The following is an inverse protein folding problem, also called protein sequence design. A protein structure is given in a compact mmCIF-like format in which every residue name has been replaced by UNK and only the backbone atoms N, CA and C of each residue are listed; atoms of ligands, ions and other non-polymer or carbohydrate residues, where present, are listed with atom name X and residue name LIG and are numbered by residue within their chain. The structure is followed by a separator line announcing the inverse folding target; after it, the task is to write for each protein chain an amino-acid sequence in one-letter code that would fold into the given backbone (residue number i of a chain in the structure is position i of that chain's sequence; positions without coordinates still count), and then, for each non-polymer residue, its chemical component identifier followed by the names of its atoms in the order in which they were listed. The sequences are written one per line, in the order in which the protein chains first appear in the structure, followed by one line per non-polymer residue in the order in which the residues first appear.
data_IF_008818283310
#
_entry.id   IF_008818283310
#
_cell.length_a   1.000
_cell.length_b   1.000
_cell.length_c   1.000
_cell.angle_alpha   90.00
_cell.angle_beta   90.00
_cell.angle_gamma   90.00
#
_symmetry.space_group_name_H-M   'P 1'
#
loop_
_entity.id
_entity.type
_entity.pdbx_description
1 polymer ?
#
# COMPACT_ATOMS: atom_id res chain seq x y z
N UNK A 1 -1.80 -8.96 -10.59
CA UNK A 1 -1.82 -8.14 -11.28
C UNK A 1 -0.53 -7.64 -12.26
N UNK A 2 0.94 -7.70 -12.20
CA UNK A 2 1.57 -7.74 -12.81
C UNK A 2 1.79 -8.36 -14.57
N UNK A 3 1.33 -9.26 -14.77
CA UNK A 3 0.92 -10.10 -15.86
C UNK A 3 -0.19 -9.08 -16.90
N UNK A 4 -1.50 -8.75 -16.06
CA UNK A 4 -2.00 -8.44 -16.90
C UNK A 4 -2.15 -6.73 -16.72
N UNK A 5 -1.47 -6.12 -16.12
CA UNK A 5 -1.19 -4.44 -16.22
C UNK A 5 -0.45 -4.26 -17.83
N UNK A 6 -1.04 -3.56 -18.06
CA UNK A 6 -0.68 -3.09 -19.47
C UNK A 6 1.03 -2.56 -19.40
N UNK A 7 2.36 -2.11 -20.43
CA UNK A 7 3.16 -1.60 -20.41
C UNK A 7 2.93 0.09 -19.93
N UNK A 8 4.00 0.42 -19.03
CA UNK A 8 3.36 1.78 -18.35
C UNK A 8 2.42 2.67 -17.60
N UNK A 9 1.63 1.04 -17.50
CA UNK A 9 0.43 1.21 -16.36
C UNK A 9 0.72 1.25 -15.17
N UNK A 10 0.08 2.35 -14.78
CA UNK A 10 -0.29 2.25 -12.96
C UNK A 10 -0.89 1.13 -12.15
N UNK A 11 -0.44 0.60 -11.24
CA UNK A 11 -0.96 -0.08 -9.93
C UNK A 11 -1.08 0.46 -8.65
N UNK A 12 -1.74 1.33 -8.62
CA UNK A 12 -1.94 1.91 -6.68
C UNK A 12 -2.72 1.18 -6.35
N UNK A 13 -2.12 1.24 -4.57
CA UNK A 13 -2.47 0.45 -3.41
C UNK A 13 -2.67 1.28 -2.74
N UNK A 14 -3.72 1.26 -1.73
CA UNK A 14 -4.66 2.06 -0.36
C UNK A 14 -4.25 0.84 0.64
N UNK A 15 -2.91 1.41 1.82
CA UNK A 15 -2.46 0.09 2.49
C UNK A 15 -2.16 0.67 3.77
N UNK A 16 -3.58 0.53 5.10
CA UNK A 16 -3.51 1.03 6.23
C UNK A 16 -2.62 -0.46 7.19
N UNK A 17 -1.76 0.58 8.42
CA UNK A 17 -1.16 0.11 8.72
C UNK A 17 -1.44 -0.79 9.89
N UNK A 18 -1.47 -2.11 10.12
CA UNK A 18 -1.23 -3.20 10.80
C UNK A 18 -0.63 -3.56 12.14
N UNK A 19 -1.78 -4.30 12.93
CA UNK A 19 -1.38 -5.02 14.41
C UNK A 19 -1.18 -6.18 14.32
N UNK A 20 0.03 -6.63 14.22
CA UNK A 20 -0.24 -8.74 14.33
C UNK A 20 0.95 -8.78 15.80
N UNK A 21 -0.55 -9.96 16.65
CA UNK A 21 0.37 -9.84 18.00
C UNK A 21 0.96 -8.68 19.04
N UNK A 22 0.72 -7.38 18.52
CA UNK A 22 0.73 -6.57 19.38
C UNK A 22 2.10 -5.65 18.90
N UNK A 23 2.36 -6.30 17.73
CA UNK A 23 3.56 -5.48 16.84
C UNK A 23 3.06 -4.95 15.62
N UNK A 24 3.80 -3.35 15.56
CA UNK A 24 3.46 -2.63 14.43
C UNK A 24 4.11 -3.29 12.69
N UNK A 25 3.33 -3.35 12.00
CA UNK A 25 3.33 -4.42 10.99
C UNK A 25 2.96 -3.48 9.67
N UNK A 26 4.44 -2.82 9.51
CA UNK A 26 4.19 -1.63 8.28
C UNK A 26 4.15 -2.61 6.65
N UNK A 27 2.75 -3.05 6.26
CA UNK A 27 2.60 -3.91 5.44
C UNK A 27 3.36 -3.16 3.88
N UNK A 28 3.34 -2.26 4.09
CA UNK A 28 3.24 -1.35 2.74
C UNK A 28 5.16 -1.19 2.63
N UNK A 29 5.74 -1.26 3.60
CA UNK A 29 6.81 -1.82 3.52
C UNK A 29 7.66 -3.18 2.78
N UNK A 30 6.97 -4.04 3.00
CA UNK A 30 7.06 -5.60 2.62
C UNK A 30 6.33 -5.58 1.11
N UNK A 31 5.71 -4.74 0.93
CA UNK A 31 4.68 -5.16 -0.58
C UNK A 31 5.32 -4.41 -1.72
N UNK A 32 6.04 -3.02 -1.42
CA UNK A 32 7.44 -2.49 -1.87
C UNK A 32 8.28 -3.56 -2.29
N UNK A 33 9.05 -3.92 -1.38
CA UNK A 33 10.12 -4.83 -1.45
C UNK A 33 9.77 -6.03 -2.64
N UNK A 34 8.64 -6.21 -2.27
CA UNK A 34 7.77 -7.61 -2.80
C UNK A 34 7.60 -7.00 -4.71
N UNK A 35 6.90 -5.75 -5.02
CA UNK A 35 6.80 -5.37 -5.89
C UNK A 35 8.23 -5.16 -6.92
N UNK A 36 9.24 -4.63 -6.27
CA UNK A 36 10.25 -4.57 -6.71
C UNK A 36 10.75 -5.65 -7.61
N UNK A 37 10.91 -7.00 -7.05
CA UNK A 37 10.98 -8.36 -7.10
C UNK A 37 10.22 -8.53 -7.93
N UNK A 38 8.93 -8.36 -8.26
CA UNK A 38 8.22 -9.01 -8.93
C UNK A 38 8.40 -8.10 -11.06
N UNK A 39 9.11 -7.10 -10.61
CA UNK A 39 9.43 -6.18 -11.58
C UNK A 39 8.45 -4.84 -12.09
N UNK A 40 8.07 -4.82 -10.99
CA UNK A 40 7.33 -3.34 -10.84
C UNK A 40 8.10 -2.30 -9.93
N UNK A 41 8.46 -0.96 -10.92
CA UNK A 41 8.90 0.22 -10.08
C UNK A 41 8.21 0.97 -9.56
N UNK A 42 8.50 1.18 -8.07
CA UNK A 42 8.13 2.06 -7.31
C UNK A 42 8.43 3.71 -7.55
N UNK A 43 6.86 4.21 -8.42
CA UNK A 43 7.01 5.20 -8.77
C UNK A 43 6.47 6.47 -7.87
N UNK A 44 5.66 6.16 -6.73
CA UNK A 44 5.78 7.43 -5.76
C UNK A 44 5.02 6.24 -4.58
N UNK A 45 5.32 6.98 -3.57
CA UNK A 45 4.55 6.69 -2.28
C UNK A 45 4.37 7.84 -1.50
N UNK A 46 3.46 7.53 -0.84
CA UNK A 46 3.08 8.69 0.59
C UNK A 46 2.28 8.24 1.37
N UNK A 47 1.91 8.66 2.67
CA UNK A 47 1.08 8.66 3.81
C UNK A 47 -0.21 9.68 3.76
N UNK A 48 -1.55 9.29 3.42
CA UNK A 48 -2.52 10.17 3.50
C UNK A 48 -3.12 9.89 5.25
N UNK A 49 -3.41 10.72 5.88
CA UNK A 49 -3.70 10.51 6.99
C UNK A 49 -5.14 11.02 7.43
N UNK A 50 -5.88 9.56 7.91
CA UNK A 50 -7.74 10.00 7.70
C UNK A 50 -7.67 10.46 9.05
N UNK A 51 -8.59 11.77 8.25
CA UNK A 51 -9.48 12.91 8.77
C UNK A 51 -10.44 12.12 9.29
N UNK A 52 -11.88 11.70 8.72
CA UNK A 52 -12.98 11.00 9.25
C UNK A 52 -12.59 9.51 9.04
N UNK A 53 -12.77 9.10 10.16
CA UNK A 53 -13.05 7.39 10.03
C UNK A 53 -14.86 7.35 9.96
N UNK A 54 -15.24 7.11 9.02
CA UNK A 54 -16.71 6.89 8.34
C UNK A 54 -17.53 5.63 8.93
N UNK A 55 -16.50 4.37 8.85
CA UNK A 55 -16.87 3.38 9.62
C UNK A 55 -16.66 3.36 11.20
N UNK A 56 -17.46 3.70 11.81
CA UNK A 56 -17.59 3.50 13.06
C UNK A 56 -17.48 1.69 13.69
N UNK A 57 -16.33 1.33 13.80
CA UNK A 57 -16.07 0.06 14.11
C UNK A 57 -15.76 0.12 16.07
N UNK A 58 -16.48 -0.38 16.42
CA UNK A 58 -15.63 -0.70 17.49
C UNK A 58 -14.39 -1.86 17.86
N UNK A 59 -13.00 -0.89 17.78
CA UNK A 59 -11.65 -1.48 17.99
C UNK A 59 -11.01 -0.71 18.76
N UNK A 60 -10.12 -1.40 19.13
CA UNK A 60 -9.24 -1.09 20.39
C UNK A 60 -8.45 -0.12 19.67
N UNK A 61 -7.81 -0.35 18.43
CA UNK A 61 -7.05 0.29 17.56
C UNK A 61 -7.66 0.86 16.43
N UNK A 62 -7.09 2.42 16.09
CA UNK A 62 -8.09 2.84 14.91
C UNK A 62 -6.47 2.95 13.65
N UNK A 63 -6.84 2.78 12.67
CA UNK A 63 -5.92 2.89 11.70
C UNK A 63 -6.21 5.02 11.13
N UNK A 64 -4.75 5.38 11.16
CA UNK A 64 -4.64 6.53 11.31
C UNK A 64 -4.47 7.29 9.96
N UNK A 65 -3.44 6.49 9.39
CA UNK A 65 -2.78 6.78 8.09
C UNK A 65 -2.97 5.69 7.28
N UNK A 66 -3.22 6.06 6.11
CA UNK A 66 -3.48 4.82 4.73
C UNK A 66 -2.28 5.24 4.03
N UNK A 67 -1.18 4.35 3.67
CA UNK A 67 -0.17 4.44 2.79
C UNK A 67 -0.38 4.26 0.89
N UNK A 68 -0.11 5.38 0.91
CA UNK A 68 -0.53 4.96 -1.06
C UNK A 68 0.81 4.52 -1.55
N UNK A 69 0.91 3.69 -2.67
CA UNK A 69 1.95 3.61 -3.17
C UNK A 69 1.43 2.87 -4.26
N UNK A 70 2.31 4.16 -5.42
CA UNK A 70 2.10 3.69 -7.03
C UNK A 70 2.98 2.71 -7.35
N UNK A 71 2.79 1.87 -8.01
CA UNK A 71 3.97 0.96 -8.86
C UNK A 71 3.57 1.17 -10.30
N UNK A 72 4.41 1.40 -10.95
CA UNK A 72 4.69 1.52 -12.83
C UNK A 72 4.83 0.69 -13.30
N UNK A 73 4.22 -0.60 -14.16
CA UNK A 73 4.76 -1.51 -14.81
C UNK A 73 5.83 -0.89 -15.87
N UNK A 74 7.18 -1.21 -15.96
CA UNK A 74 8.21 -0.91 -16.81
C UNK A 74 7.51 -0.92 -18.41
N UNK A 75 8.13 0.10 -19.49
CA UNK A 75 7.45 -0.35 -20.70
C UNK A 75 8.28 -1.61 -21.02
N UNK A 76 8.09 -2.92 -21.63
CA UNK A 76 9.15 -3.54 -22.31
C UNK A 76 9.73 -3.16 -23.38
#
# INVERSE_FOLDING_TARGET
MYRVLKPNGRYILAIGNNKIRNELFESWKYIMDISEKIGFEIELYFGSEIIKHFIKVKREERINTDWIVVLRKPHD
#
